data_IF_072287791250
#
_entry.id   IF_072287791250
#
_cell.length_a   1.000
_cell.length_b   1.000
_cell.length_c   1.000
_cell.angle_alpha   90.00
_cell.angle_beta   90.00
_cell.angle_gamma   90.00
#
_symmetry.space_group_name_H-M   'P 1'
#
loop_
_entity.id
_entity.type
_entity.pdbx_description
1 polymer ?
#
# COMPACT_ATOMS: atom_id res chain seq x y z
N UNK A 1 9.74 -11.80 -7.07
CA UNK A 1 9.43 -13.38 -7.17
C UNK A 1 8.07 -13.98 -6.39
N UNK A 2 8.09 -13.23 -4.92
CA UNK A 2 7.15 -13.85 -4.10
C UNK A 2 5.81 -13.86 -4.94
N UNK A 3 5.63 -13.00 -5.33
CA UNK A 3 3.79 -12.58 -6.78
C UNK A 3 3.64 -13.41 -7.21
N UNK A 4 4.97 -13.23 -7.94
CA UNK A 4 5.00 -14.25 -9.06
C UNK A 4 4.62 -15.58 -8.79
N UNK A 5 4.94 -16.31 -7.92
CA UNK A 5 5.19 -17.82 -7.75
C UNK A 5 3.60 -17.70 -6.78
N UNK A 6 2.99 -16.98 -6.32
CA UNK A 6 2.26 -17.11 -5.55
C UNK A 6 0.68 -17.11 -6.32
N UNK A 7 1.07 -16.74 -7.26
CA UNK A 7 0.26 -15.82 -8.68
C UNK A 7 -0.01 -17.55 -9.58
N UNK A 8 0.99 -18.16 -9.51
CA UNK A 8 1.29 -19.20 -10.42
C UNK A 8 0.57 -20.25 -9.36
N UNK A 9 0.99 -20.55 -8.40
CA UNK A 9 0.52 -21.46 -7.45
C UNK A 9 -0.67 -21.16 -7.12
N UNK A 10 -1.50 -20.41 -7.25
CA UNK A 10 -3.02 -19.59 -7.15
C UNK A 10 -3.65 -20.42 -8.36
N UNK A 11 -3.25 -20.12 -9.38
CA UNK A 11 -3.44 -20.51 -11.54
C UNK A 11 -3.80 -22.24 -10.69
N UNK A 12 -2.67 -22.82 -9.94
CA UNK A 12 -2.94 -23.84 -10.10
C UNK A 12 -3.95 -24.67 -8.73
N UNK A 13 -4.70 -23.75 -7.81
CA UNK A 13 -5.26 -24.15 -7.34
C UNK A 13 -4.35 -24.69 -5.60
N UNK A 14 -3.30 -24.65 -6.05
CA UNK A 14 -2.19 -25.02 -4.88
C UNK A 14 -1.94 -24.03 -3.88
N UNK A 15 -2.69 -23.00 -3.78
CA UNK A 15 -2.58 -22.18 -2.59
C UNK A 15 -4.18 -21.64 -2.17
N UNK A 16 -4.70 -21.48 -1.38
CA UNK A 16 -5.93 -20.95 -0.77
C UNK A 16 -6.12 -19.51 -1.81
N UNK A 17 -7.15 -19.34 -2.13
CA UNK A 17 -7.80 -17.53 -2.10
C UNK A 17 -6.76 -16.61 -1.45
N UNK A 18 -6.17 -15.23 -1.60
CA UNK A 18 -5.65 -14.37 -1.39
C UNK A 18 -5.97 -12.88 -1.71
N UNK A 19 -5.26 -12.24 -0.73
CA UNK A 19 -5.39 -11.24 -0.86
C UNK A 19 -3.36 -10.45 -0.70
N UNK A 20 -2.93 -9.85 -2.04
CA UNK A 20 -1.66 -9.36 -1.74
C UNK A 20 -1.92 -7.92 -1.26
N UNK A 21 -1.29 -7.43 -0.08
CA UNK A 21 -1.14 -6.18 0.75
C UNK A 21 0.50 -5.50 0.38
N UNK A 22 0.19 -4.34 -0.91
CA UNK A 22 1.34 -3.76 -1.28
C UNK A 22 1.46 -2.21 -0.46
N UNK A 23 2.34 -2.33 0.64
CA UNK A 23 2.88 -0.77 1.12
C UNK A 23 3.70 -0.12 0.19
N UNK A 24 3.52 1.28 0.53
CA UNK A 24 4.36 1.93 -0.92
C UNK A 24 4.21 1.64 -2.09
N UNK A 25 3.80 0.98 -2.66
CA UNK A 25 3.24 0.49 -3.86
C UNK A 25 3.93 1.37 -5.12
N UNK A 26 4.05 2.42 -5.01
CA UNK A 26 5.04 3.86 -5.78
C UNK A 26 6.52 3.19 -6.07
N UNK A 27 6.59 2.34 -5.33
CA UNK A 27 8.03 2.15 -5.40
C UNK A 27 8.33 0.84 -6.13
N UNK A 28 7.17 0.21 -6.28
CA UNK A 28 7.25 -1.41 -7.11
C UNK A 28 6.37 -1.13 -8.34
N UNK A 29 5.61 -0.10 -8.73
CA UNK A 29 4.89 0.03 -9.61
C UNK A 29 4.58 1.44 -10.30
N UNK A 30 5.79 1.77 -9.97
CA UNK A 30 5.78 3.50 -10.80
C UNK A 30 5.30 4.23 -12.22
N UNK A 31 5.24 5.38 -12.06
CA UNK A 31 4.80 6.03 -13.46
C UNK A 31 6.18 5.92 -14.06
N UNK A 32 5.78 6.07 -15.23
CA UNK A 32 6.78 5.53 -16.34
C UNK A 32 7.70 4.81 -16.16
N UNK A 33 9.39 4.20 -16.87
CA UNK A 33 10.04 3.49 -17.22
C UNK A 33 11.43 3.73 -16.35
N UNK A 34 11.56 2.46 -15.21
CA UNK A 34 12.28 1.84 -14.65
C UNK A 34 12.85 1.05 -15.01
N UNK A 35 14.17 0.54 -15.57
CA UNK A 35 14.42 -0.35 -15.49
C UNK A 35 14.48 -1.61 -14.35
N UNK A 36 14.90 -1.48 -13.34
CA UNK A 36 14.88 -1.68 -12.09
C UNK A 36 13.77 -2.46 -11.42
N UNK A 37 12.76 -1.90 -12.07
CA UNK A 37 10.92 -2.07 -11.50
C UNK A 37 10.39 -3.20 -12.47
N UNK A 38 11.14 -3.05 -13.46
CA UNK A 38 10.07 -3.46 -14.17
C UNK A 38 9.47 -5.18 -14.37
N UNK A 39 10.47 -5.88 -13.36
CA UNK A 39 9.43 -7.01 -12.96
C UNK A 39 8.47 -7.41 -12.01
N UNK A 40 8.85 -6.58 -10.85
CA UNK A 40 7.81 -6.35 -10.06
C UNK A 40 6.46 -5.63 -10.64
N UNK A 41 6.73 -3.97 -11.17
CA UNK A 41 5.82 -4.09 -12.14
C UNK A 41 4.65 -5.18 -12.90
N UNK A 42 5.57 -5.18 -13.82
CA UNK A 42 4.50 -6.61 -14.87
C UNK A 42 3.96 -7.81 -14.12
N UNK A 43 4.06 -8.05 -12.98
CA UNK A 43 3.87 -8.77 -12.23
C UNK A 43 2.43 -8.92 -11.71
N UNK A 44 2.53 -7.26 -10.94
CA UNK A 44 1.68 -6.35 -10.25
C UNK A 44 0.35 -6.02 -10.74
N UNK A 45 0.72 -5.23 -12.24
CA UNK A 45 -0.33 -5.30 -13.13
C UNK A 45 -0.66 -6.46 -14.12
N UNK A 46 -0.21 -7.92 -14.09
CA UNK A 46 -0.77 -9.07 -14.40
C UNK A 46 -1.90 -9.20 -13.75
N UNK A 47 -1.70 -9.52 -12.16
CA UNK A 47 -2.79 -9.46 -10.99
C UNK A 47 -3.34 -9.15 -10.72
N UNK A 48 -3.28 -7.59 -10.75
CA UNK A 48 -4.08 -6.71 -11.22
C UNK A 48 -5.84 -6.71 -12.15
N UNK A 49 -4.80 -7.25 -13.33
CA UNK A 49 -5.95 -7.80 -14.82
C UNK A 49 -6.81 -8.83 -14.66
N UNK A 50 -5.96 -9.49 -13.83
CA UNK A 50 -6.51 -11.50 -14.46
C UNK A 50 -7.02 -11.71 -12.79
N UNK A 51 -6.22 -11.21 -11.63
CA UNK A 51 -5.97 -11.70 -10.18
C UNK A 51 -7.62 -12.26 -9.73
N UNK A 52 -8.64 -11.76 -10.25
CA UNK A 52 -10.41 -11.64 -10.04
C UNK A 52 -10.49 -13.08 -10.55
N UNK A 53 -10.24 -13.79 -11.43
CA UNK A 53 -11.03 -14.88 -12.49
C UNK A 53 -10.16 -16.08 -11.56
N UNK A 54 -8.92 -16.03 -10.88
CA UNK A 54 -8.05 -16.55 -9.57
C UNK A 54 -8.17 -16.91 -8.43
N UNK A 55 -9.57 -15.45 -7.82
CA UNK A 55 -9.45 -15.46 -6.96
C UNK A 55 -8.23 -15.10 -5.75
N UNK A 56 -7.39 -14.14 -6.68
CA UNK A 56 -6.09 -13.36 -6.15
C UNK A 56 -6.39 -11.61 -6.21
N UNK A 57 -6.13 -11.15 -5.19
CA UNK A 57 -6.57 -9.40 -4.99
C UNK A 57 -5.00 -8.68 -4.90
N UNK A 58 -5.22 -7.58 -5.34
CA UNK A 58 -4.44 -6.75 -4.42
C UNK A 58 -5.10 -5.90 -3.63
N UNK A 59 -4.35 -5.36 -2.93
CA UNK A 59 -4.37 -3.86 -1.57
C UNK A 59 -3.05 -3.02 -1.59
N UNK A 60 -3.16 -2.17 -2.77
CA UNK A 60 -1.98 -1.06 -3.02
C UNK A 60 -2.42 -0.35 -1.96
N UNK A 61 -1.35 0.38 -1.30
CA UNK A 61 -1.24 1.45 -0.45
C UNK A 61 0.01 2.54 -0.77
N UNK A 62 -0.42 3.64 -0.90
CA UNK A 62 0.61 4.67 -1.07
C UNK A 62 0.43 5.98 -0.89
N UNK A 63 1.26 6.85 -0.55
CA UNK A 63 1.26 8.17 0.02
C UNK A 63 1.11 8.92 -1.40
N UNK A 64 1.59 8.67 -2.46
CA UNK A 64 1.64 9.06 -3.79
C UNK A 64 1.20 8.62 -4.83
N UNK A 65 -0.03 8.96 -5.04
CA UNK A 65 -0.81 8.42 -6.05
C UNK A 65 -0.18 8.70 -7.49
N UNK A 66 0.29 10.06 -7.74
CA UNK A 66 0.93 10.29 -8.90
C UNK A 66 2.00 9.82 -9.33
N UNK A 67 2.66 9.09 -8.56
CA UNK A 67 3.94 8.41 -8.79
C UNK A 67 4.10 6.68 -9.44
N UNK A 68 2.35 6.20 -8.86
CA UNK A 68 1.72 5.14 -9.08
C UNK A 68 1.18 4.90 -10.98
N UNK A 69 1.70 3.71 -11.22
CA UNK A 69 1.09 3.58 -13.23
C UNK A 69 -0.39 3.59 -13.25
N UNK A 70 -0.39 4.51 -13.94
CA UNK A 70 -2.10 4.74 -14.21
C UNK A 70 -2.74 3.27 -14.80
N UNK A 71 -2.04 2.64 -15.60
CA UNK A 71 -2.17 0.95 -15.60
C UNK A 71 -2.74 0.13 -14.74
N UNK A 72 -2.46 0.58 -13.35
CA UNK A 72 -2.39 -0.35 -12.12
C UNK A 72 -3.87 0.58 -11.26
N UNK A 73 -3.75 1.70 -11.77
CA UNK A 73 -4.68 1.96 -10.78
C UNK A 73 -6.14 1.78 -11.54
N UNK A 74 -5.98 2.20 -12.65
CA UNK A 74 -7.46 1.99 -13.54
C UNK A 74 -8.02 0.69 -13.51
N UNK A 75 -6.96 -0.52 -12.68
CA UNK A 75 -7.28 -1.42 -12.71
C UNK A 75 -8.10 -2.03 -10.90
N UNK A 76 -7.73 -1.05 -10.69
CA UNK A 76 -8.15 -0.49 -8.81
C UNK A 76 -9.78 -0.39 -9.17
N UNK A 77 -10.91 -1.46 -8.84
CA UNK A 77 -12.30 -1.02 -9.38
C UNK A 77 -12.90 -0.08 -7.84
N UNK A 78 -11.76 0.47 -6.53
CA UNK A 78 -12.33 0.50 -5.30
C UNK A 78 -11.12 0.81 -4.81
N UNK A 79 -11.62 2.65 -4.53
CA UNK A 79 -10.40 3.45 -3.80
C UNK A 79 -10.98 3.87 -2.42
N UNK A 80 -9.90 4.06 -1.50
CA UNK A 80 -10.13 4.45 -0.15
C UNK A 80 -9.41 5.02 -0.01
N UNK A 81 -9.96 6.74 -0.10
CA UNK A 81 -9.08 8.16 -0.45
C UNK A 81 -8.90 8.65 1.24
N UNK A 82 -7.80 8.73 1.85
CA UNK A 82 -7.62 9.72 2.77
C UNK A 82 -7.36 10.90 2.80
N UNK A 83 -7.04 11.94 3.23
CA UNK A 83 -6.49 13.65 3.33
C UNK A 83 -5.79 13.42 2.20
N UNK A 84 -5.51 14.15 1.29
CA UNK A 84 -4.68 14.27 0.08
C UNK A 84 -5.08 15.82 -0.10
N UNK A 85 -3.80 17.01 0.23
CA UNK A 85 -3.63 18.35 0.29
C UNK A 85 -3.11 18.46 -1.19
N UNK A 86 -2.01 18.08 -1.77
CA UNK A 86 -1.23 17.97 -3.20
C UNK A 86 -2.31 17.94 -4.60
N UNK A 87 -2.46 18.94 -5.09
CA UNK A 87 -3.10 19.33 -6.42
C UNK A 87 -2.95 17.98 -7.16
N UNK A 88 -1.32 18.08 -7.84
CA UNK A 88 -1.17 17.18 -8.38
C UNK A 88 -1.63 15.68 -8.17
N UNK A 89 -1.49 15.11 -6.54
CA UNK A 89 -2.16 14.18 -6.60
C UNK A 89 -3.74 13.97 -6.69
N UNK A 90 -4.38 14.89 -6.39
CA UNK A 90 -5.90 15.13 -6.51
C UNK A 90 -6.26 14.80 -7.91
N UNK A 91 -5.75 15.60 -8.41
CA UNK A 91 -6.09 15.96 -10.06
C UNK A 91 -5.65 14.26 -10.85
N UNK A 92 -4.41 13.29 -10.38
CA UNK A 92 -4.22 11.93 -10.58
C UNK A 92 -5.33 11.11 -10.26
N UNK A 93 -5.90 11.27 -9.48
CA UNK A 93 -6.96 10.28 -8.09
C UNK A 93 -7.78 10.66 -9.18
N UNK A 94 -8.58 11.94 -9.93
CA UNK A 94 -9.93 12.32 -10.29
C UNK A 94 -9.53 11.51 -11.83
N UNK A 95 -8.79 11.79 -12.56
CA UNK A 95 -8.12 11.18 -13.87
C UNK A 95 -8.09 9.39 -13.84
N UNK A 96 -8.17 9.01 -12.49
CA UNK A 96 -7.44 7.45 -12.66
C UNK A 96 -8.66 6.45 -11.82
N UNK A 97 -10.62 7.55 -11.19
CA UNK A 97 -11.25 6.88 -10.64
C UNK A 97 -12.46 7.37 -11.18
N UNK A 98 -13.23 6.48 -11.64
CA UNK A 98 -14.24 6.49 -12.63
C UNK A 98 -15.30 7.22 -11.03
N UNK A 99 -15.92 8.04 -11.64
CA UNK A 99 -17.42 8.69 -10.21
C UNK A 99 -16.76 9.40 -9.65
N UNK A 100 -15.54 9.94 -9.39
CA UNK A 100 -15.34 11.41 -8.59
C UNK A 100 -15.67 12.99 -9.27
N UNK A 101 -16.64 13.64 -8.75
CA UNK A 101 -16.41 15.05 -9.42
C UNK A 101 -15.38 15.77 -8.81
N UNK A 102 -15.74 17.07 -9.52
CA UNK A 102 -14.84 18.11 -8.71
C UNK A 102 -14.92 18.41 -7.83
N UNK A 103 -15.95 18.53 -7.10
CA UNK A 103 -16.91 18.65 -5.87
C UNK A 103 -16.55 17.92 -4.94
N UNK A 104 -16.63 16.27 -5.11
CA UNK A 104 -15.67 15.09 -4.46
C UNK A 104 -14.48 15.65 -4.24
N UNK A 105 -13.99 16.29 -5.26
CA UNK A 105 -12.55 16.17 -5.18
C UNK A 105 -11.88 16.99 -3.93
N UNK A 106 -12.47 18.42 -4.64
CA UNK A 106 -12.37 19.75 -3.25
C UNK A 106 -12.59 18.70 -1.79
N UNK A 107 -13.55 18.19 -1.95
CA UNK A 107 -14.52 18.03 -0.49
C UNK A 107 -13.05 16.89 0.14
N UNK A 108 -12.46 16.05 -0.23
CA UNK A 108 -10.67 15.50 0.10
C UNK A 108 -9.94 16.00 0.85
N UNK A 109 -9.87 17.27 0.52
CA UNK A 109 -8.81 18.12 1.29
C UNK A 109 -8.57 18.58 2.31
N UNK A 110 -10.53 18.80 2.53
CA UNK A 110 -11.19 19.26 3.98
C UNK A 110 -11.09 17.87 5.15
N UNK A 111 -11.18 16.66 4.51
CA UNK A 111 -11.02 15.31 5.51
C UNK A 111 -10.21 15.90 6.64
N UNK A 112 -10.68 15.16 7.87
CA UNK A 112 -10.27 15.04 9.44
C UNK A 112 -9.36 13.58 9.31
N UNK A 113 -8.18 14.00 10.11
CA UNK A 113 -7.82 12.41 10.63
C UNK A 113 -8.94 11.53 11.14
N UNK A 114 -8.36 10.21 10.42
CA UNK A 114 -9.56 9.35 10.51
C UNK A 114 -11.14 8.96 9.92
N UNK A 115 -10.78 10.43 8.85
CA UNK A 115 -11.96 10.33 7.57
C UNK A 115 -11.28 9.52 6.24
N UNK A 116 -12.14 9.22 5.39
CA UNK A 116 -12.24 9.11 4.36
C UNK A 116 -13.07 9.31 3.61
N UNK A 117 -12.95 9.01 1.81
CA UNK A 117 -13.63 8.91 0.84
C UNK A 117 -13.58 8.11 0.30
N UNK A 118 -14.58 6.94 0.17
CA UNK A 118 -14.71 5.46 -0.68
C UNK A 118 -15.33 5.62 -1.65
N UNK A 119 -14.84 5.20 -3.20
CA UNK A 119 -15.47 4.94 -4.36
C UNK A 119 -14.93 3.85 -5.08
N UNK A 120 -15.74 3.39 -6.07
CA UNK A 120 -16.17 2.37 -7.23
C UNK A 120 -16.83 1.23 -6.64
N UNK A 121 -16.56 0.12 -7.37
CA UNK A 121 -17.38 -1.26 -7.29
C UNK A 121 -17.96 -1.75 -5.87
N UNK A 122 -17.18 -1.34 -4.85
CA UNK A 122 -17.50 -1.75 -3.75
C UNK A 122 -18.81 -1.29 -2.88
N UNK A 123 -19.28 -0.22 -3.40
CA UNK A 123 -20.60 0.91 -3.04
C UNK A 123 -20.86 1.32 -4.70
N UNK A 124 -22.30 1.71 -4.25
CA UNK A 124 -23.20 2.03 -4.94
C UNK A 124 -22.81 3.55 -5.98
N UNK A 125 -22.56 4.91 -4.62
CA UNK A 125 -22.10 5.96 -4.61
C UNK A 125 -21.23 6.36 -3.67
N UNK A 126 -20.39 7.57 -4.00
CA UNK A 126 -19.51 7.78 -3.67
C UNK A 126 -19.61 8.33 -1.86
N UNK A 127 -18.80 7.54 -0.86
CA UNK A 127 -19.49 7.81 0.70
C UNK A 127 -17.85 8.01 1.64
N UNK A 128 -18.57 9.40 2.43
CA UNK A 128 -17.60 9.70 3.03
C UNK A 128 -18.23 8.84 4.16
N UNK A 129 -16.83 8.21 5.08
CA UNK A 129 -16.94 7.49 6.41
C UNK A 129 -16.01 7.67 7.44
N UNK A 130 -16.33 7.58 8.16
CA UNK A 130 -14.89 7.79 9.65
C UNK A 130 -14.54 6.24 10.06
N UNK A 131 -13.28 5.90 9.80
CA UNK A 131 -12.30 5.09 10.18
C UNK A 131 -12.78 4.62 11.61
N UNK A 132 -13.15 3.51 12.06
CA UNK A 132 -13.04 2.84 13.54
C UNK A 132 -11.47 2.56 13.71
N UNK A 133 -11.57 2.58 15.01
CA UNK A 133 -10.57 2.21 15.68
C UNK A 133 -9.72 0.94 15.60
N UNK A 134 -8.87 0.64 15.46
CA UNK A 134 -8.15 -1.04 15.37
C UNK A 134 -8.49 -1.47 16.29
N UNK A 135 -9.08 -2.81 16.01
CA UNK A 135 -9.15 -4.07 16.83
C UNK A 135 -7.99 -4.30 17.22
N UNK A 136 -6.53 -4.57 16.77
CA UNK A 136 -5.45 -5.13 16.95
C UNK A 136 -4.89 -4.14 18.30
N UNK A 137 -3.86 -4.64 19.00
CA UNK A 137 -3.10 -4.46 20.23
C UNK A 137 -1.91 -3.49 19.61
N UNK A 138 -2.14 -2.21 19.93
CA UNK A 138 -0.89 -1.26 19.43
C UNK A 138 0.35 -1.52 19.77
N UNK A 139 1.42 -1.68 19.07
CA UNK A 139 2.82 -2.29 19.08
C UNK A 139 3.23 -1.55 20.67
N UNK A 140 3.95 -2.47 21.62
CA UNK A 140 3.59 -2.28 23.22
C UNK A 140 5.02 -1.17 23.37
N UNK A 141 5.76 -0.83 22.20
CA UNK A 141 6.70 0.65 21.88
C UNK A 141 6.95 0.80 20.12
N UNK A 142 6.39 1.86 20.69
CA UNK A 142 7.35 2.74 19.44
C UNK A 142 8.85 2.82 19.91
N UNK A 143 9.56 2.17 19.48
CA UNK A 143 11.29 2.20 19.66
C UNK A 143 11.16 3.82 19.38
N UNK A 144 11.46 4.61 20.41
CA UNK A 144 12.16 6.34 20.48
C UNK A 144 13.57 5.78 19.84
N UNK A 145 13.97 6.70 18.93
CA UNK A 145 15.32 6.81 18.80
C UNK A 145 16.53 6.70 20.00
N UNK A 146 16.44 7.15 21.01
CA UNK A 146 16.92 7.40 22.41
C UNK A 146 16.66 5.48 22.38
N UNK A 147 15.63 4.62 22.70
CA UNK A 147 15.72 3.61 23.07
C UNK A 147 16.54 2.67 22.02
N UNK A 148 16.62 3.21 20.60
CA UNK A 148 17.14 2.32 19.61
C UNK A 148 18.27 2.53 19.78
N UNK A 149 18.93 3.38 19.94
CA UNK A 149 20.51 3.66 20.70
C UNK A 149 20.97 3.08 21.52
N UNK A 150 20.14 2.94 23.03
CA UNK A 150 20.49 2.56 23.83
C UNK A 150 20.48 1.01 23.75
N UNK A 151 19.71 0.24 23.10
CA UNK A 151 19.85 -0.96 22.90
C UNK A 151 21.09 -1.65 21.88
N UNK A 152 21.28 -0.50 20.89
CA UNK A 152 22.68 -0.82 19.57
C UNK A 152 23.94 -0.61 20.89
N UNK A 153 23.80 0.17 21.76
CA UNK A 153 25.22 0.45 22.74
C UNK A 153 25.16 -0.92 23.53
N UNK A 154 23.79 -1.13 24.14
CA UNK A 154 24.08 -2.23 25.39
C UNK A 154 24.48 -3.97 24.46
N UNK A 155 24.24 -3.83 23.27
CA UNK A 155 24.40 -4.90 21.98
C UNK A 155 26.15 -5.14 22.34
N UNK A 156 26.17 -4.08 21.44
CA UNK A 156 27.76 -3.78 21.37
C UNK A 156 28.52 -3.70 22.45
N UNK A 157 28.38 -3.41 23.80
CA UNK A 157 29.06 -3.94 24.96
C UNK A 157 28.94 -5.48 25.37
N UNK A 158 27.82 -5.99 24.90
CA UNK A 158 28.04 -7.37 25.57
C UNK A 158 29.15 -8.13 24.76
N UNK A 159 28.98 -7.90 23.16
CA UNK A 159 29.99 -8.37 21.95
C UNK A 159 31.25 -8.58 22.49
N UNK A 160 31.96 -7.24 23.24
CA UNK A 160 33.14 -6.81 23.38
C UNK A 160 33.47 -7.35 24.81
N UNK A 161 32.45 -7.73 25.99
CA UNK A 161 32.69 -8.44 27.20
C UNK A 161 32.81 -9.85 26.74
N UNK A 162 31.98 -10.52 25.36
CA UNK A 162 31.77 -11.85 25.26
C UNK A 162 33.36 -12.27 24.40
N UNK A 163 33.89 -11.24 23.42
CA UNK A 163 34.88 -11.14 22.95
C UNK A 163 36.30 -11.66 23.89
N UNK A 164 36.40 -10.82 24.65
CA UNK A 164 37.52 -10.71 26.07
C UNK A 164 37.20 -11.96 26.81
N UNK A 165 36.03 -12.52 27.08
CA UNK A 165 36.26 -13.88 27.97
C UNK A 165 36.70 -15.11 27.30
N UNK A 166 36.76 -14.79 25.89
CA UNK A 166 37.43 -15.97 24.47
C UNK A 166 39.07 -15.87 25.04
N UNK A 167 39.54 -14.66 25.49
CA UNK A 167 40.66 -14.93 25.46
C UNK A 167 41.52 -15.25 26.84
#
# INVERSE_FOLDING_TARGET
HVSRKLFELRKRNAVCPYVEIVEEAHNFVPQGETKDNAVARFILETVAREGRKFCASLLLISQRPVRLSNTILSQCNTHIILRVTNPNDLDHIGQSSEGISSETLSSITGLRVGEALIVGEAINYPTFVKIRDRKSPAPRHSLTLEDAARDFEDRAGKKQEDAEAFV
#
